data_IF_882506688705
#
_entry.id   IF_882506688705
#
_cell.length_a   1.000
_cell.length_b   1.000
_cell.length_c   1.000
_cell.angle_alpha   90.00
_cell.angle_beta   90.00
_cell.angle_gamma   90.00
#
_symmetry.space_group_name_H-M   'P 1'
#
loop_
_entity.id
_entity.type
_entity.pdbx_description
1 polymer ?
#
# COMPACT_ATOMS: atom_id res chain seq x y z
N UNK A 1 -28.92 1.22 -1.48
CA UNK A 1 -28.63 3.02 -1.62
C UNK A 1 -28.16 3.08 -2.92
N UNK A 2 -28.59 4.46 -3.23
CA UNK A 2 -28.79 5.08 -4.50
C UNK A 2 -27.01 5.74 -4.35
N UNK A 3 -26.22 5.50 -5.54
CA UNK A 3 -25.32 6.57 -5.80
C UNK A 3 -25.46 7.88 -5.64
N UNK A 4 -23.83 8.04 -4.80
CA UNK A 4 -23.82 9.92 -4.89
C UNK A 4 -23.94 10.53 -6.15
N UNK A 5 -24.73 11.58 -6.45
CA UNK A 5 -25.08 12.04 -8.47
C UNK A 5 -23.87 12.61 -8.22
N UNK A 6 -22.47 13.21 -7.35
CA UNK A 6 -21.73 13.71 -8.25
C UNK A 6 -20.82 12.33 -8.52
N UNK A 7 -20.50 11.34 -7.79
CA UNK A 7 -20.01 10.07 -8.17
C UNK A 7 -20.25 9.10 -9.40
N UNK A 8 -22.11 9.50 -9.76
CA UNK A 8 -22.30 8.86 -10.72
C UNK A 8 -22.07 10.02 -12.14
N UNK A 9 -22.48 10.94 -11.34
CA UNK A 9 -21.61 11.84 -13.13
C UNK A 9 -20.41 11.35 -13.38
N UNK A 10 -19.20 11.38 -12.67
CA UNK A 10 -17.98 11.01 -12.52
C UNK A 10 -18.00 9.51 -13.53
N UNK A 11 -18.38 8.49 -12.46
CA UNK A 11 -17.96 7.02 -12.99
C UNK A 11 -18.81 7.31 -14.72
N UNK A 12 -19.88 7.96 -15.06
CA UNK A 12 -20.68 8.48 -16.36
C UNK A 12 -19.86 8.90 -17.44
N UNK A 13 -18.39 9.97 -16.79
CA UNK A 13 -17.69 10.84 -17.79
C UNK A 13 -16.16 10.14 -17.87
N UNK A 14 -15.58 9.78 -16.74
CA UNK A 14 -13.92 9.15 -16.87
C UNK A 14 -14.07 7.72 -17.32
N UNK A 15 -15.43 6.77 -16.32
CA UNK A 15 -15.20 5.39 -16.89
C UNK A 15 -16.01 4.75 -17.79
N UNK A 16 -16.26 5.93 -19.13
CA UNK A 16 -17.80 5.44 -20.42
C UNK A 16 -16.86 4.25 -20.56
N UNK A 17 -15.46 3.90 -20.96
CA UNK A 17 -15.16 2.86 -21.93
C UNK A 17 -15.13 1.67 -20.75
N UNK A 18 -15.58 1.74 -19.37
CA UNK A 18 -16.18 0.38 -18.94
C UNK A 18 -17.63 0.14 -18.75
N UNK A 19 -18.30 0.97 -19.38
CA UNK A 19 -20.07 1.16 -19.01
C UNK A 19 -20.35 2.26 -19.45
N UNK A 20 -21.65 2.11 -19.93
CA UNK A 20 -22.96 3.44 -19.84
C UNK A 20 -23.42 3.40 -18.79
N UNK A 21 -24.25 2.32 -17.97
CA UNK A 21 -24.91 2.42 -16.82
C UNK A 21 -23.77 1.59 -15.74
N UNK A 22 -24.28 2.24 -14.29
CA UNK A 22 -23.06 2.27 -13.10
C UNK A 22 -24.32 1.70 -11.92
N UNK A 23 -24.26 0.94 -11.25
CA UNK A 23 -25.18 0.12 -10.48
C UNK A 23 -24.29 -0.18 -8.90
N UNK A 24 -24.68 0.66 -7.94
CA UNK A 24 -24.29 0.41 -6.72
C UNK A 24 -24.81 -1.00 -6.00
N UNK A 25 -24.15 -1.35 -5.34
CA UNK A 25 -23.99 -3.17 -4.53
C UNK A 25 -23.68 -2.75 -3.14
N UNK A 26 -23.57 -1.95 -2.70
CA UNK A 26 -23.47 -1.27 -1.55
C UNK A 26 -22.35 -1.11 -1.00
N UNK A 27 -21.67 0.05 0.37
CA UNK A 27 -20.59 -0.19 0.51
C UNK A 27 -20.00 0.59 -0.83
N UNK A 28 -18.60 0.94 -1.25
CA UNK A 28 -18.13 1.33 -1.99
C UNK A 28 -17.97 0.61 -3.56
N UNK A 29 -18.51 -0.32 -3.70
CA UNK A 29 -18.72 -1.47 -4.87
C UNK A 29 -19.72 -0.68 -5.19
N UNK A 30 -19.49 -0.99 -6.85
CA UNK A 30 -20.20 -0.35 -8.35
C UNK A 30 -19.90 -1.37 -9.40
N UNK A 31 -21.00 -1.58 -9.97
CA UNK A 31 -20.93 -2.16 -11.10
C UNK A 31 -21.03 -1.73 -12.52
N UNK A 32 -20.19 -1.88 -13.13
CA UNK A 32 -20.17 -1.18 -14.78
C UNK A 32 -21.04 -2.05 -15.78
N UNK A 33 -21.82 -1.56 -16.44
CA UNK A 33 -22.94 -2.40 -17.61
C UNK A 33 -22.70 -1.73 -18.69
N UNK A 34 -22.26 -2.44 -19.92
CA UNK A 34 -22.76 -4.00 -20.36
C UNK A 34 -21.26 -4.33 -19.89
N UNK A 35 -20.22 -4.37 -19.59
CA UNK A 35 -19.11 -5.00 -19.25
C UNK A 35 -19.01 -5.78 -18.11
N UNK A 36 -19.90 -6.04 -17.04
CA UNK A 36 -20.23 -6.19 -15.78
C UNK A 36 -18.68 -6.10 -14.86
N UNK A 37 -17.84 -5.35 -15.26
CA UNK A 37 -16.97 -5.03 -14.40
C UNK A 37 -17.49 -4.34 -12.51
N UNK A 38 -16.96 -5.27 -12.11
CA UNK A 38 -16.72 -4.27 -10.47
C UNK A 38 -15.64 -3.48 -10.27
N UNK A 39 -16.30 -2.11 -9.41
CA UNK A 39 -15.39 -0.92 -9.23
C UNK A 39 -15.19 -1.00 -8.14
N UNK A 40 -14.22 -0.31 -7.43
CA UNK A 40 -14.22 -0.09 -6.20
C UNK A 40 -14.23 1.67 -6.61
N UNK A 41 -15.45 2.45 -5.74
CA UNK A 41 -15.39 3.81 -6.11
C UNK A 41 -16.19 4.57 -4.80
N UNK A 42 -15.12 5.49 -4.52
CA UNK A 42 -15.65 6.36 -3.33
C UNK A 42 -15.60 7.90 -3.88
N UNK A 43 -16.10 8.43 -3.05
CA UNK A 43 -15.93 10.05 -3.02
C UNK A 43 -16.15 10.70 -1.30
N UNK A 44 -15.07 11.43 -1.11
CA UNK A 44 -15.38 11.96 0.33
C UNK A 44 -14.30 13.76 0.50
N UNK A 45 -14.93 13.81 1.96
CA UNK A 45 -14.16 15.32 1.83
C UNK A 45 -12.71 15.14 2.57
N UNK A 46 -12.36 14.45 2.69
CA UNK A 46 -10.90 14.00 3.29
C UNK A 46 -10.12 13.84 1.72
N UNK A 47 -10.02 15.23 1.39
CA UNK A 47 -9.29 15.33 -0.09
C UNK A 47 -8.08 15.10 -0.37
N UNK A 48 -6.83 15.42 0.69
CA UNK A 48 -5.63 15.00 0.64
C UNK A 48 -5.43 13.48 0.59
N UNK A 49 -6.17 12.99 1.62
CA UNK A 49 -5.75 11.47 1.87
C UNK A 49 -6.30 10.71 0.38
N UNK A 50 -7.32 11.24 0.03
CA UNK A 50 -7.70 10.58 -1.15
C UNK A 50 -6.83 10.79 -2.61
N UNK A 51 -6.61 11.85 -2.78
CA UNK A 51 -5.42 12.33 -3.78
C UNK A 51 -4.38 11.20 -3.46
N UNK A 52 -3.54 11.42 -2.19
CA UNK A 52 -2.68 10.42 -2.16
C UNK A 52 -2.66 8.71 -2.45
N UNK A 53 -3.94 8.65 -1.91
CA UNK A 53 -4.17 7.35 -2.05
C UNK A 53 -3.78 6.74 -3.12
N UNK A 54 -4.68 8.30 -4.30
CA UNK A 54 -4.88 7.95 -5.88
C UNK A 54 -3.25 7.84 -6.56
N UNK A 55 -2.73 8.35 -6.21
CA UNK A 55 -1.61 8.72 -6.93
C UNK A 55 -0.58 7.38 -6.53
N UNK A 56 -0.54 7.13 -4.83
CA UNK A 56 0.35 6.08 -4.82
C UNK A 56 0.07 4.58 -5.38
N UNK A 57 -1.61 4.45 -5.74
CA UNK A 57 -1.72 3.36 -6.44
C UNK A 57 -1.11 3.80 -7.70
N UNK A 58 -1.18 4.83 -8.81
CA UNK A 58 -0.67 4.97 -10.36
C UNK A 58 0.77 4.83 -9.89
N UNK A 59 1.55 4.74 -8.93
CA UNK A 59 2.71 5.13 -9.27
C UNK A 59 3.34 3.50 -8.66
N UNK A 60 2.74 3.00 -7.95
CA UNK A 60 2.93 1.22 -7.84
C UNK A 60 2.60 0.32 -8.80
N UNK A 61 1.44 0.70 -9.71
CA UNK A 61 1.12 0.19 -10.92
C UNK A 61 1.45 0.74 -12.09
N UNK A 62 2.48 1.27 -11.69
CA UNK A 62 3.72 2.07 -13.30
C UNK A 62 4.61 1.27 -12.64
N UNK A 63 5.40 1.34 -12.01
CA UNK A 63 6.18 0.19 -11.02
C UNK A 63 6.20 -1.21 -11.81
N UNK A 64 5.40 -1.79 -11.82
CA UNK A 64 4.83 -2.98 -12.29
C UNK A 64 4.35 -3.38 -13.93
N UNK A 65 4.25 -2.12 -14.63
CA UNK A 65 3.67 -2.29 -16.10
C UNK A 65 4.25 -2.71 -17.27
N UNK A 66 6.00 -2.74 -16.99
CA UNK A 66 7.33 -3.21 -18.04
C UNK A 66 6.47 -4.74 -18.10
N UNK A 67 5.43 -5.33 -18.04
CA UNK A 67 5.60 -6.77 -18.38
C UNK A 67 4.88 -7.06 -20.29
N UNK A 68 6.11 -7.15 -20.99
CA UNK A 68 5.71 -8.27 -22.11
C UNK A 68 4.53 -8.20 -22.86
N UNK A 69 3.45 -7.40 -22.44
CA UNK A 69 2.09 -7.69 -23.26
C UNK A 69 1.74 -9.47 -22.84
N UNK A 70 1.92 -9.76 -21.33
CA UNK A 70 0.74 -10.84 -21.03
C UNK A 70 0.06 -10.64 -19.94
N UNK A 71 -1.24 -9.79 -20.38
CA UNK A 71 -2.05 -9.31 -19.70
C UNK A 71 -2.37 -10.52 -18.68
N UNK A 72 -3.26 -10.51 -17.93
CA UNK A 72 -3.61 -11.30 -16.72
C UNK A 72 -4.02 -11.75 -15.54
N UNK A 73 -2.42 -12.16 -15.35
CA UNK A 73 -2.16 -12.53 -13.89
C UNK A 73 -1.03 -11.90 -13.39
N UNK A 74 -1.55 -10.89 -12.32
CA UNK A 74 -0.75 -10.50 -11.20
C UNK A 74 -0.36 -9.27 -11.05
N UNK A 75 -1.16 -8.30 -11.67
CA UNK A 75 -1.05 -6.88 -10.67
C UNK A 75 -1.43 -6.61 -9.42
N UNK A 76 -0.01 -6.49 -8.54
CA UNK A 76 -0.04 -5.89 -7.06
C UNK A 76 -0.99 -5.32 -6.72
N UNK A 77 -1.70 -4.24 -7.43
CA UNK A 77 -2.35 -2.96 -6.79
C UNK A 77 -3.67 -3.02 -8.16
N UNK A 78 -4.94 -2.65 -7.10
CA UNK A 78 -5.79 -2.25 -8.37
C UNK A 78 -5.34 -0.80 -9.38
N UNK A 79 -6.05 -1.39 -10.12
CA UNK A 79 -5.86 -0.25 -11.58
C UNK A 79 -6.92 0.74 -11.11
N UNK A 80 -6.27 2.34 -11.56
CA UNK A 80 -6.91 3.16 -11.15
C UNK A 80 -7.57 3.63 -12.40
N UNK A 81 -8.84 4.00 -12.27
CA UNK A 81 -9.42 4.59 -13.50
C UNK A 81 -9.78 6.21 -13.51
N UNK A 82 -10.04 6.08 -12.31
CA UNK A 82 -10.28 7.71 -12.37
C UNK A 82 -10.01 8.23 -11.09
N UNK A 83 -9.76 9.37 -10.90
CA UNK A 83 -9.22 9.95 -9.63
C UNK A 83 -9.47 11.93 -9.50
N UNK A 84 -9.21 12.34 -8.85
CA UNK A 84 -9.59 13.75 -8.59
C UNK A 84 -10.39 14.31 -7.43
N UNK A 85 -10.62 15.95 -7.75
CA UNK A 85 -11.28 17.04 -7.16
C UNK A 85 -12.35 17.20 -7.77
N UNK A 86 -13.98 16.79 -7.02
CA UNK A 86 -14.84 17.15 -7.72
C UNK A 86 -15.46 18.92 -7.79
N UNK A 87 -16.16 19.54 -8.58
CA UNK A 87 -16.57 20.53 -8.62
C UNK A 87 -17.15 21.11 -6.81
N UNK A 88 -17.80 20.61 -6.34
CA UNK A 88 -18.20 20.50 -4.78
C UNK A 88 -17.19 19.99 -3.65
N UNK A 89 -15.69 19.89 -4.23
CA UNK A 89 -14.77 20.67 -3.66
C UNK A 89 -14.82 18.58 -2.56
N UNK A 90 -15.35 18.05 -2.99
CA UNK A 90 -14.94 16.61 -2.31
C UNK A 90 -13.40 15.89 -3.29
N UNK A 91 -12.95 14.64 -2.90
CA UNK A 91 -11.93 14.06 -3.85
C UNK A 91 -13.03 12.56 -4.47
N UNK A 92 -12.62 12.31 -4.66
CA UNK A 92 -12.94 10.43 -5.45
C UNK A 92 -11.59 9.93 -5.95
N UNK A 93 -11.88 8.65 -5.92
CA UNK A 93 -10.83 7.73 -6.50
C UNK A 93 -11.91 6.33 -6.54
N UNK A 94 -11.83 5.68 -7.99
CA UNK A 94 -12.61 4.81 -8.96
C UNK A 94 -11.45 3.78 -9.28
N UNK A 95 -11.56 2.66 -9.05
CA UNK A 95 -10.45 1.58 -9.25
C UNK A 95 -10.89 0.61 -9.69
N UNK A 96 -10.63 -0.98 -9.83
CA UNK A 96 -10.64 -2.43 -10.07
C UNK A 96 -11.54 -2.37 -8.85
N UNK A 97 -12.28 -3.70 -8.87
CA UNK A 97 -12.71 -4.09 -7.37
C UNK A 97 -12.00 -5.07 -7.31
N UNK A 98 -10.93 -5.17 -5.88
CA UNK A 98 -10.60 -6.62 -6.05
C UNK A 98 -11.17 -7.78 -4.69
N UNK A 99 -11.17 -8.85 -5.68
CA UNK A 99 -11.66 -10.21 -4.51
C UNK A 99 -10.45 -10.41 -3.18
N UNK A 100 -10.39 -10.13 -2.61
CA UNK A 100 -9.47 -10.18 -1.85
C UNK A 100 -10.17 -11.69 -0.62
N UNK A 101 -9.08 -12.88 -0.74
CA UNK A 101 -9.21 -14.03 0.04
C UNK A 101 -8.79 -13.66 1.55
N UNK A 102 -9.07 -14.41 1.96
CA UNK A 102 -8.73 -14.28 4.07
C UNK A 102 -7.45 -14.95 3.98
N UNK A 103 -7.06 -15.66 3.33
CA UNK A 103 -5.57 -16.11 3.06
C UNK A 103 -5.07 -16.19 1.56
N UNK A 104 -3.63 -16.16 1.54
CA UNK A 104 -3.01 -16.47 0.46
C UNK A 104 -1.90 -17.89 0.53
N UNK A 105 -2.17 -18.65 -0.12
CA UNK A 105 -1.70 -20.17 -0.61
C UNK A 105 0.41 -19.75 -0.21
N UNK A 106 0.99 -21.06 0.22
CA UNK A 106 2.36 -21.10 -0.17
C UNK A 106 3.08 -20.21 -1.25
N UNK A 107 2.46 -20.47 -2.12
CA UNK A 107 2.83 -20.39 -3.57
C UNK A 107 2.44 -19.32 -3.66
N UNK A 108 1.10 -18.36 -3.77
CA UNK A 108 0.78 -16.73 -3.84
C UNK A 108 1.80 -16.28 -3.05
N UNK A 109 1.96 -16.42 -1.73
CA UNK A 109 3.00 -15.48 -0.96
C UNK A 109 4.03 -15.21 -1.51
N UNK A 110 4.79 -16.59 -2.19
CA UNK A 110 6.15 -16.64 -3.26
C UNK A 110 5.91 -15.57 -4.07
N UNK A 111 4.95 -15.79 -5.33
CA UNK A 111 4.68 -15.15 -6.24
C UNK A 111 4.43 -13.04 -5.55
N UNK A 112 4.08 -13.29 -4.67
CA UNK A 112 3.86 -11.95 -3.95
C UNK A 112 5.04 -11.54 -3.41
N UNK A 113 6.05 -12.19 -2.56
CA UNK A 113 7.48 -11.54 -2.52
C UNK A 113 8.14 -11.15 -3.40
N UNK A 114 8.10 -12.27 -4.62
CA UNK A 114 8.89 -11.94 -5.62
C UNK A 114 8.15 -10.61 -6.67
N UNK A 115 6.75 -10.16 -6.91
CA UNK A 115 5.89 -9.11 -7.51
C UNK A 115 6.60 -7.72 -6.77
N UNK A 116 6.20 -8.19 -4.67
CA UNK A 116 6.65 -6.88 -4.53
C UNK A 116 7.93 -6.14 -4.25
N UNK A 117 9.22 -7.78 -4.46
CA UNK A 117 10.62 -6.98 -4.65
C UNK A 117 11.05 -6.18 -6.10
N UNK A 118 9.93 -6.84 -7.59
CA UNK A 118 10.18 -6.05 -8.16
C UNK A 118 9.76 -4.49 -8.49
N UNK A 119 8.48 -4.76 -7.86
CA UNK A 119 7.87 -3.26 -7.69
C UNK A 119 8.67 -2.35 -6.60
N UNK A 120 9.28 -2.62 -5.70
CA UNK A 120 10.44 -1.65 -5.11
C UNK A 120 11.79 -1.41 -5.95
N UNK A 121 12.36 -2.46 -6.39
CA UNK A 121 13.54 -2.77 -7.28
C UNK A 121 13.35 -1.72 -8.51
N UNK A 122 11.80 -0.99 -8.84
CA UNK A 122 11.84 -0.17 -10.03
C UNK A 122 11.32 0.92 -9.96
N UNK A 123 10.34 1.20 -8.47
CA UNK A 123 9.84 2.61 -7.77
C UNK A 123 10.52 3.60 -7.13
N UNK A 124 11.75 3.78 -7.86
CA UNK A 124 13.01 5.12 -7.61
C UNK A 124 12.34 5.79 -8.11
N UNK A 125 12.58 7.27 -7.65
CA UNK A 125 12.49 8.25 -8.00
C UNK A 125 13.36 8.98 -8.93
N UNK A 126 13.84 9.13 -10.12
CA UNK A 126 14.79 10.10 -11.30
C UNK A 126 15.95 10.55 -10.22
N UNK A 127 15.38 11.53 -9.23
CA UNK A 127 16.30 12.58 -8.62
C UNK A 127 16.62 11.86 -6.75
N UNK A 128 16.24 10.17 -7.26
CA UNK A 128 16.89 9.47 -5.64
C UNK A 128 16.54 10.79 -4.78
N UNK A 129 15.26 11.44 -4.72
CA UNK A 129 14.47 11.30 -3.67
C UNK A 129 13.06 10.51 -3.10
N UNK A 130 13.22 10.53 -2.20
CA UNK A 130 11.87 9.85 -1.04
C UNK A 130 10.39 10.28 -0.80
N UNK A 131 9.51 9.29 -0.93
CA UNK A 131 8.01 9.97 -0.82
C UNK A 131 7.47 10.35 -2.13
N UNK A 132 6.32 10.60 -1.97
CA UNK A 132 5.36 10.85 -2.84
C UNK A 132 5.11 12.40 -3.15
N UNK A 133 5.34 13.63 -4.21
CA UNK A 133 5.00 14.70 -4.55
C UNK A 133 3.72 15.01 -3.61
N UNK A 134 2.82 14.58 -2.97
CA UNK A 134 1.62 14.65 -1.97
C UNK A 134 1.45 13.57 -0.95
N UNK A 135 0.77 13.97 0.14
CA UNK A 135 1.17 13.36 1.31
C UNK A 135 0.15 12.12 1.46
N UNK A 136 1.10 10.96 1.62
CA UNK A 136 -0.04 9.76 1.27
C UNK A 136 0.19 9.51 3.07
N UNK A 137 -1.01 8.49 3.14
CA UNK A 137 -1.60 8.47 4.90
C UNK A 137 -1.65 6.46 4.77
N UNK A 138 -1.41 6.15 5.98
CA UNK A 138 -1.78 5.06 6.52
C UNK A 138 -2.51 5.30 8.09
N UNK A 139 -3.78 4.90 7.22
CA UNK A 139 -5.15 5.04 7.93
C UNK A 139 -5.07 6.31 8.03
N UNK A 140 -5.78 7.35 9.00
CA UNK A 140 -5.92 8.72 9.28
C UNK A 140 -4.38 9.27 9.91
N UNK A 141 -3.10 8.26 9.70
CA UNK A 141 -2.19 9.20 10.09
C UNK A 141 -1.55 9.49 8.84
N UNK A 142 -0.61 10.73 8.54
CA UNK A 142 -0.03 10.89 7.17
C UNK A 142 1.20 10.11 7.34
N UNK A 143 1.98 9.84 6.46
CA UNK A 143 2.88 9.32 6.23
C UNK A 143 4.17 10.16 6.10
N UNK A 144 5.18 10.34 6.98
CA UNK A 144 5.98 11.45 7.06
C UNK A 144 6.89 11.28 5.53
N UNK A 145 7.30 12.83 4.84
CA UNK A 145 7.98 12.74 4.20
C UNK A 145 9.28 11.93 4.48
N UNK A 146 9.34 10.69 4.35
CA UNK A 146 11.07 9.36 4.75
C UNK A 146 12.03 9.94 3.86
N UNK A 147 12.88 9.90 3.97
CA UNK A 147 14.19 10.24 3.41
C UNK A 147 14.82 9.03 3.01
N UNK A 148 14.53 8.06 2.98
CA UNK A 148 14.95 7.03 2.28
C UNK A 148 14.03 5.47 1.70
N UNK A 149 14.57 4.97 0.26
CA UNK A 149 13.92 4.18 -0.17
C UNK A 149 14.37 2.86 0.45
N UNK A 150 15.30 2.55 0.69
CA UNK A 150 15.90 1.12 1.46
C UNK A 150 14.36 1.55 2.96
N UNK A 151 14.40 2.70 3.51
CA UNK A 151 13.31 2.58 5.07
C UNK A 151 11.77 2.41 4.30
N UNK A 152 11.54 3.14 3.27
CA UNK A 152 10.16 2.70 2.63
C UNK A 152 9.52 1.54 2.56
N UNK A 153 10.73 0.58 1.91
CA UNK A 153 10.57 -0.71 1.48
C UNK A 153 10.87 -1.42 2.76
N UNK A 154 11.52 -1.40 3.44
CA UNK A 154 11.65 -2.14 4.98
C UNK A 154 10.51 -1.93 6.03
N UNK A 155 10.00 -0.31 5.57
CA UNK A 155 8.61 -0.04 6.43
C UNK A 155 7.75 -1.09 6.30
N UNK A 156 7.38 -1.27 5.09
CA UNK A 156 6.59 -2.58 4.51
C UNK A 156 6.92 -3.52 4.68
N UNK A 157 8.35 -4.06 5.01
CA UNK A 157 8.59 -5.28 5.30
C UNK A 157 8.17 -5.34 7.11
N UNK A 158 7.78 -4.57 8.01
CA UNK A 158 7.99 -4.12 9.14
C UNK A 158 6.28 -4.27 9.65
N UNK A 159 5.95 -3.71 8.88
CA UNK A 159 3.85 -4.00 8.98
C UNK A 159 3.10 -5.12 9.26
N UNK A 160 4.18 -5.89 7.76
CA UNK A 160 4.29 -7.32 7.91
C UNK A 160 4.23 -8.73 8.70
N UNK A 161 5.08 -8.42 9.72
CA UNK A 161 5.46 -8.92 11.05
C UNK A 161 4.70 -8.66 12.28
N UNK A 162 3.74 -7.25 11.96
CA UNK A 162 2.75 -7.00 13.22
C UNK A 162 1.43 -7.70 13.07
N UNK A 163 1.67 -8.16 12.11
CA UNK A 163 0.15 -9.08 11.64
C UNK A 163 0.09 -10.31 11.95
N UNK A 164 1.07 -10.99 12.08
CA UNK A 164 1.37 -12.54 11.70
C UNK A 164 2.32 -12.79 10.55
N UNK A 165 2.70 -12.13 9.84
CA UNK A 165 4.01 -12.45 8.58
C UNK A 165 3.47 -13.41 7.90
N UNK A 166 4.40 -13.32 7.08
CA UNK A 166 4.35 -14.22 5.71
C UNK A 166 5.42 -15.39 6.40
N UNK A 167 5.22 -16.57 5.08
CA UNK A 167 5.90 -16.99 5.46
C UNK A 167 7.16 -17.51 4.36
N UNK A 168 8.52 -18.61 4.94
CA UNK A 168 9.92 -18.02 4.54
C UNK A 168 9.75 -17.95 3.31
N UNK A 169 8.74 -18.32 2.08
CA UNK A 169 8.48 -18.50 0.99
C UNK A 169 8.50 -17.38 0.28
N UNK A 170 7.71 -15.75 1.38
CA UNK A 170 7.81 -15.07 0.85
C UNK A 170 9.19 -14.17 0.49
N UNK A 171 9.51 -14.60 1.65
CA UNK A 171 10.77 -14.01 2.16
C UNK A 171 11.92 -14.20 1.46
N UNK A 172 12.34 -15.20 0.71
CA UNK A 172 12.89 -16.05 0.49
C UNK A 172 12.98 -15.58 -1.44
N UNK A 173 11.70 -15.73 -1.49
CA UNK A 173 11.36 -15.34 -3.21
C UNK A 173 11.56 -13.56 -3.09
N UNK A 174 11.28 -12.81 -1.65
CA UNK A 174 11.99 -11.35 -2.51
C UNK A 174 13.32 -11.41 -2.03
N UNK A 175 14.05 -11.48 -1.57
CA UNK A 175 15.14 -11.67 -0.89
C UNK A 175 16.13 -12.48 -2.13
N UNK A 176 15.86 -13.36 -3.10
CA UNK A 176 16.37 -13.84 -4.68
C UNK A 176 16.17 -12.45 -5.34
N UNK A 177 15.72 -11.64 -5.41
CA UNK A 177 14.91 -10.20 -6.10
C UNK A 177 16.12 -9.03 -5.48
N UNK A 178 15.77 -8.72 -3.97
CA UNK A 178 16.67 -7.50 -3.14
C UNK A 178 17.58 -7.99 -1.91
N UNK A 179 18.66 -8.74 -2.43
CA UNK A 179 19.40 -9.17 -1.36
C UNK A 179 19.64 -8.72 0.37
N UNK A 180 19.24 -9.05 1.33
CA UNK A 180 19.73 -8.30 2.38
C UNK A 180 20.53 -7.78 2.71
N UNK A 181 20.47 -6.31 3.05
CA UNK A 181 21.30 -4.84 3.22
C UNK A 181 22.28 -6.16 4.32
N UNK A 182 23.41 -5.56 4.56
CA UNK A 182 24.32 -5.82 5.95
C UNK A 182 25.38 -4.72 5.79
N UNK A 183 25.53 -4.83 7.27
CA UNK A 183 25.26 -5.71 8.61
C UNK A 183 23.89 -5.20 9.26
N UNK A 184 23.11 -6.04 9.94
CA UNK A 184 22.27 -5.41 11.04
C UNK A 184 20.99 -5.30 10.34
N UNK A 185 20.33 -6.62 8.98
CA UNK A 185 19.22 -6.51 8.70
C UNK A 185 18.16 -6.61 9.95
N UNK A 186 18.45 -7.43 10.23
CA UNK A 186 17.32 -7.54 11.86
C UNK A 186 16.94 -6.43 12.46
N UNK A 187 17.80 -5.71 13.11
CA UNK A 187 17.98 -4.50 13.61
C UNK A 187 17.05 -3.32 12.99
N UNK A 188 17.67 -3.00 11.89
CA UNK A 188 16.56 -2.15 10.52
C UNK A 188 15.46 -2.47 10.62
N UNK A 189 15.04 -4.02 10.52
CA UNK A 189 13.83 -4.58 10.57
C UNK A 189 12.88 -4.83 11.82
N UNK A 190 13.25 -4.19 13.05
CA UNK A 190 12.69 -4.22 14.20
C UNK A 190 12.64 -2.30 14.71
N UNK A 191 13.92 -1.55 13.78
CA UNK A 191 13.06 -0.17 14.25
C UNK A 191 11.85 0.19 13.13
N UNK A 192 11.83 -0.72 11.92
CA UNK A 192 10.39 -0.13 11.29
C UNK A 192 9.15 -1.28 11.71
N UNK A 193 9.11 -2.25 12.21
CA UNK A 193 7.87 -2.44 12.84
C UNK A 193 7.72 -1.57 14.15
N UNK A 194 8.78 -1.08 14.74
CA UNK A 194 8.39 0.26 16.26
C UNK A 194 7.73 0.93 15.44
N UNK A 195 7.96 1.45 14.28
CA UNK A 195 7.05 2.77 13.99
C UNK A 195 5.57 2.43 14.12
N UNK A 196 5.20 1.03 13.23
CA UNK A 196 4.22 0.27 12.63
C UNK A 196 3.18 0.48 14.46
N UNK A 197 4.06 -0.17 15.36
CA UNK A 197 3.52 -0.30 16.65
C UNK A 197 3.31 1.06 17.22
N UNK A 198 3.86 2.02 17.28
CA UNK A 198 3.87 3.49 17.54
C UNK A 198 2.84 4.26 17.04
N UNK A 199 2.78 4.19 15.87
CA UNK A 199 1.32 4.32 15.05
C UNK A 199 0.09 3.62 15.10
N UNK A 200 -0.32 2.50 15.72
CA UNK A 200 -1.00 1.33 16.11
C UNK A 200 -1.67 2.13 17.38
N UNK A 201 -0.33 2.29 18.19
CA UNK A 201 -0.75 2.32 19.67
C UNK A 201 -1.44 3.37 19.63
N UNK A 202 -0.90 4.69 18.97
CA UNK A 202 -1.82 5.96 18.64
C UNK A 202 -3.32 6.31 18.23
N UNK A 203 -3.11 5.38 17.17
CA UNK A 203 -4.80 5.13 16.48
C UNK A 203 -5.42 4.57 17.33
N UNK A 204 -5.34 3.06 18.13
CA UNK A 204 -6.32 2.00 18.46
C UNK A 204 -5.96 1.85 19.78
N UNK A 205 -4.72 2.58 21.09
CA UNK A 205 -4.48 1.95 21.78
C UNK A 205 -4.50 0.71 22.81
N UNK A 206 -4.45 0.53 23.76
CA UNK A 206 -4.39 -0.90 24.27
C UNK A 206 -3.27 -2.02 24.09
N UNK A 207 -3.38 -2.99 23.30
CA UNK A 207 -2.40 -4.31 23.27
C UNK A 207 -1.16 -3.70 22.29
N UNK A 208 -1.00 -2.57 21.69
CA UNK A 208 0.01 -2.63 20.82
C UNK A 208 1.34 -1.68 21.70
N UNK A 209 0.48 -1.39 22.99
CA UNK A 209 1.63 -0.67 23.86
C UNK A 209 3.10 -1.80 24.46
N UNK A 210 2.39 -2.56 24.59
CA UNK A 210 3.65 -4.03 25.29
C UNK A 210 4.47 -4.14 24.05
N UNK A 211 3.99 -4.41 22.62
CA UNK A 211 4.66 -4.86 21.10
C UNK A 211 6.14 -4.08 21.08
N UNK A 212 5.17 -2.31 21.05
CA UNK A 212 6.24 -1.40 20.81
C UNK A 212 7.10 -0.77 22.20
N UNK A 213 6.75 -1.53 23.74
CA UNK A 213 8.09 -1.03 24.53
C UNK A 213 9.00 -2.31 24.26
N UNK A 214 8.55 -3.34 24.15
CA UNK A 214 9.61 -4.83 23.78
C UNK A 214 10.40 -4.35 22.95
N UNK A 215 10.12 -3.97 21.62
CA UNK A 215 11.14 -3.66 20.23
C UNK A 215 11.83 -2.56 20.63
N UNK A 216 11.61 -1.29 21.52
CA UNK A 216 12.61 -0.36 21.93
C UNK A 216 13.60 -0.86 22.87
N UNK A 217 13.51 -1.87 23.79
CA UNK A 217 14.19 -2.15 24.89
C UNK A 217 14.90 -3.05 23.64
N UNK A 218 14.65 -3.86 23.00
CA UNK A 218 15.37 -4.51 22.29
C UNK A 218 16.43 -3.84 21.46
N UNK A 219 16.10 -2.59 20.95
CA UNK A 219 17.04 -1.37 19.64
C UNK A 219 17.86 -1.35 21.25
N UNK A 220 17.12 -1.13 22.63
CA UNK A 220 18.22 0.16 23.27
C UNK A 220 19.10 -0.68 23.64
N UNK A 221 18.88 -2.02 23.79
CA UNK A 221 19.91 -3.01 24.12
C UNK A 221 20.86 -3.47 23.17
N UNK A 222 20.50 -3.02 21.93
CA UNK A 222 21.61 -3.26 21.03
C UNK A 222 22.48 -2.08 20.51
N UNK A 223 22.00 -1.08 20.87
CA UNK A 223 22.88 0.20 21.13
C UNK A 223 23.95 0.01 22.09
N UNK A 224 23.11 0.00 23.03
CA UNK A 224 24.59 -0.45 24.41
C UNK A 224 25.67 -1.42 23.94
N UNK A 225 25.18 -2.60 23.64
CA UNK A 225 26.05 -3.35 22.70
C UNK A 225 26.86 -3.28 22.12
N UNK A 226 27.05 -1.60 20.95
CA UNK A 226 27.61 -1.52 20.00
C UNK A 226 28.63 -0.77 20.13
N UNK A 227 28.19 -0.33 21.31
CA UNK A 227 29.30 1.13 21.61
C UNK A 227 30.35 0.66 22.92
N UNK A 228 29.87 -0.69 23.18
CA UNK A 228 30.94 -1.26 24.46
C UNK A 228 32.06 -2.35 23.92
N UNK A 229 31.94 -2.11 22.32
CA UNK A 229 32.41 -3.26 21.14
C UNK A 229 33.79 -2.49 20.02
N UNK A 230 33.76 -0.87 21.02
CA UNK A 230 35.32 -0.47 19.97
C UNK A 230 36.26 -0.31 21.72
#
# INVERSE_FOLDING_TARGET
MSLDKTLETILRSECAHLGTQFTSRGGSTVVAQPSGRRLFAKIESSVEQTVGEAESLKAMGAALSDDDGKGGEGKLTPEVHASGKSDDGRAYLITDYLDLKPSISRSGQKVLGQRLAEMHKRGVHPDGRFGFGVATYCGVTGDPELKDLEQQMRDRLGIMNMFGGFTRDFFDAYHAVIPRTEPYYNERLRLYELYHHLNHLLMFRGGYRSGAVSIMRSLIQFCDNVDDAK
#
